data_IF_436506793433
#
_entry.id   IF_436506793433
#
_cell.length_a   1.000
_cell.length_b   1.000
_cell.length_c   1.000
_cell.angle_alpha   90.00
_cell.angle_beta   90.00
_cell.angle_gamma   90.00
#
_symmetry.space_group_name_H-M   'P 1'
#
loop_
_entity.id
_entity.type
_entity.pdbx_description
1 polymer ?
#
# COMPACT_ATOMS: atom_id res chain seq x y z
N UNK A 1 -42.83 43.03 -22.33
CA UNK A 1 -41.73 43.00 -22.94
C UNK A 1 -40.79 43.20 -21.55
N UNK A 2 -39.87 42.04 -21.48
CA UNK A 2 -38.97 41.34 -20.66
C UNK A 2 -38.18 41.89 -21.11
N UNK A 3 -36.91 42.68 -20.61
CA UNK A 3 -36.02 43.06 -20.88
C UNK A 3 -35.00 42.13 -20.45
N UNK A 4 -33.79 41.96 -21.64
CA UNK A 4 -32.97 40.66 -21.03
C UNK A 4 -31.69 41.38 -19.79
N UNK A 5 -31.25 40.70 -18.84
CA UNK A 5 -30.52 40.95 -17.60
C UNK A 5 -29.47 40.27 -18.11
N UNK A 6 -28.26 39.95 -19.25
CA UNK A 6 -27.54 39.57 -19.31
C UNK A 6 -26.05 39.70 -18.35
N UNK A 7 -26.09 39.60 -17.00
CA UNK A 7 -25.23 40.03 -16.52
C UNK A 7 -24.22 38.85 -16.55
N UNK A 8 -22.70 39.05 -16.40
CA UNK A 8 -21.49 38.15 -16.53
C UNK A 8 -21.38 37.34 -15.67
N UNK A 9 -21.19 36.26 -15.76
CA UNK A 9 -20.96 35.00 -14.92
C UNK A 9 -19.58 35.10 -14.04
N UNK A 10 -19.33 35.48 -12.45
CA UNK A 10 -18.33 35.35 -12.15
C UNK A 10 -17.62 34.24 -12.32
N UNK A 11 -16.23 34.83 -12.56
CA UNK A 11 -14.92 33.56 -12.63
C UNK A 11 -15.04 33.05 -11.81
N UNK A 12 -14.87 31.31 -12.22
CA UNK A 12 -14.54 30.50 -11.69
C UNK A 12 -13.10 30.71 -10.72
N UNK A 13 -12.74 30.79 -9.31
CA UNK A 13 -11.67 31.12 -8.85
C UNK A 13 -10.56 29.39 -8.66
N UNK A 14 -9.43 29.46 -9.03
CA UNK A 14 -8.64 28.13 -9.15
C UNK A 14 -9.10 27.42 -7.49
N UNK A 15 -9.09 26.12 -6.95
CA UNK A 15 -9.08 25.49 -6.27
C UNK A 15 -9.06 24.49 -5.00
N UNK A 16 -10.65 25.62 -4.65
CA UNK A 16 -11.53 25.60 -3.66
C UNK A 16 -12.92 25.10 -3.19
N UNK A 17 -13.53 23.89 -3.06
CA UNK A 17 -14.71 24.05 -3.42
C UNK A 17 -15.81 24.26 -1.87
N UNK A 18 -14.63 25.69 -1.43
CA UNK A 18 -15.64 25.96 0.23
C UNK A 18 -16.54 27.36 -0.77
N UNK A 19 -15.65 27.68 -2.00
CA UNK A 19 -16.34 29.06 -2.42
C UNK A 19 -17.62 28.74 -3.74
N UNK A 20 -17.93 27.69 -3.40
CA UNK A 20 -19.17 26.96 -4.08
C UNK A 20 -20.53 27.73 -3.16
N UNK A 21 -21.20 28.94 -3.95
CA UNK A 21 -22.58 28.92 -3.18
C UNK A 21 -23.58 27.56 -2.57
N UNK A 22 -23.86 28.17 -1.52
CA UNK A 22 -24.94 26.99 -0.81
C UNK A 22 -25.63 26.26 -1.68
N UNK A 23 -25.94 26.46 -2.79
CA UNK A 23 -27.02 25.47 -3.80
C UNK A 23 -26.08 24.48 -4.77
N UNK A 24 -25.18 23.97 -4.14
CA UNK A 24 -24.44 22.76 -5.06
C UNK A 24 -25.71 21.12 -5.19
N UNK A 25 -26.04 20.81 -5.85
CA UNK A 25 -26.25 19.56 -6.78
C UNK A 25 -25.22 18.87 -6.34
N UNK A 26 -25.49 17.37 -6.51
CA UNK A 26 -24.27 16.39 -6.63
C UNK A 26 -23.58 16.31 -8.16
N UNK A 27 -24.20 17.05 -8.77
CA UNK A 27 -24.03 16.99 -10.36
C UNK A 27 -23.13 18.05 -10.12
N UNK A 28 -23.14 18.98 -9.50
CA UNK A 28 -21.78 20.58 -9.83
C UNK A 28 -20.68 19.83 -8.98
N UNK A 29 -20.76 18.86 -7.89
CA UNK A 29 -19.26 18.43 -7.29
C UNK A 29 -18.96 17.34 -8.60
N UNK A 30 -19.61 16.54 -9.04
CA UNK A 30 -19.39 15.75 -10.01
C UNK A 30 -18.75 16.45 -11.09
N UNK A 31 -19.22 17.19 -11.64
CA UNK A 31 -18.37 18.07 -12.96
C UNK A 31 -17.69 18.61 -12.63
N UNK A 32 -16.87 19.08 -11.54
CA UNK A 32 -15.65 19.32 -11.33
C UNK A 32 -14.46 18.78 -10.46
N UNK A 33 -14.81 17.67 -10.12
CA UNK A 33 -14.54 15.84 -9.65
C UNK A 33 -13.94 15.07 -10.65
N UNK A 34 -14.89 15.02 -12.31
CA UNK A 34 -14.84 14.48 -13.15
C UNK A 34 -13.39 15.22 -14.01
N UNK A 35 -12.84 14.20 -14.55
CA UNK A 35 -11.80 14.18 -15.64
C UNK A 35 -12.41 15.20 -16.57
N UNK A 36 -13.24 15.90 -17.10
CA UNK A 36 -13.90 16.96 -17.85
C UNK A 36 -12.23 17.48 -18.10
N UNK A 37 -11.61 17.05 -19.34
CA UNK A 37 -10.86 17.70 -19.99
C UNK A 37 -10.96 18.36 -20.28
N UNK A 38 -10.54 19.72 -19.41
CA UNK A 38 -9.83 21.26 -20.09
C UNK A 38 -8.57 21.07 -21.19
N UNK A 39 -8.61 21.06 -22.57
CA UNK A 39 -7.21 20.71 -22.76
C UNK A 39 -6.09 21.75 -22.18
N UNK A 40 -5.59 20.82 -21.68
CA UNK A 40 -4.14 21.66 -20.69
C UNK A 40 -4.17 21.24 -19.01
N UNK A 41 -5.60 21.25 -18.55
CA UNK A 41 -4.75 21.08 -17.32
C UNK A 41 -5.73 19.73 -16.51
N UNK A 42 -4.96 18.98 -16.39
CA UNK A 42 -5.10 17.56 -15.74
C UNK A 42 -5.06 17.98 -13.93
N UNK A 43 -5.92 18.68 -13.31
CA UNK A 43 -5.66 18.94 -12.21
C UNK A 43 -6.09 17.24 -11.07
N UNK A 44 -4.99 16.67 -10.61
CA UNK A 44 -5.47 15.37 -10.08
C UNK A 44 -5.78 15.79 -8.44
N UNK A 45 -5.85 17.04 -7.97
CA UNK A 45 -5.76 17.47 -6.81
C UNK A 45 -7.02 18.55 -6.62
N UNK A 46 -7.79 18.42 -5.53
CA UNK A 46 -8.95 19.70 -4.93
C UNK A 46 -8.81 19.83 -3.63
N UNK A 47 -9.28 21.24 -3.18
CA UNK A 47 -9.41 21.28 -2.01
C UNK A 47 -10.62 21.23 -1.31
N UNK A 48 -11.48 20.49 -0.28
CA UNK A 48 -12.21 20.80 0.61
C UNK A 48 -12.10 21.63 1.77
N UNK A 49 -12.05 22.41 1.56
CA UNK A 49 -11.46 23.49 3.66
C UNK A 49 -10.47 22.97 3.59
N UNK A 50 -10.19 22.22 4.54
CA UNK A 50 -8.54 21.43 4.74
C UNK A 50 -8.81 20.26 4.29
N UNK A 51 -9.49 19.67 3.69
CA UNK A 51 -9.34 18.14 2.94
C UNK A 51 -8.72 18.35 1.73
N UNK A 52 -7.70 17.42 1.17
CA UNK A 52 -7.18 17.66 -0.08
C UNK A 52 -8.22 16.05 -0.90
N UNK A 53 -8.73 16.56 -1.80
CA UNK A 53 -9.30 15.08 -2.89
C UNK A 53 -8.18 15.31 -3.95
N UNK A 54 -7.77 13.64 -3.87
CA UNK A 54 -7.23 13.31 -4.99
C UNK A 54 -7.71 11.91 -5.82
N UNK A 55 -7.58 12.42 -6.80
CA UNK A 55 -8.32 11.14 -8.10
C UNK A 55 -7.13 10.96 -8.96
N UNK A 56 -7.20 9.44 -8.45
CA UNK A 56 -5.86 8.65 -9.52
C UNK A 56 -6.08 8.67 -10.76
N UNK A 57 -4.64 9.19 -11.07
CA UNK A 57 -4.62 9.91 -13.11
C UNK A 57 -4.56 8.26 -13.66
N UNK A 58 -4.21 7.01 -13.30
CA UNK A 58 -3.54 6.23 -14.15
C UNK A 58 -2.33 6.36 -15.02
N UNK A 59 -1.54 7.43 -14.49
CA UNK A 59 -0.76 8.25 -15.47
C UNK A 59 0.15 8.16 -14.51
N UNK A 60 1.57 8.90 -15.33
CA UNK A 60 2.52 9.22 -14.35
C UNK A 60 2.41 10.77 -14.95
N UNK A 61 3.11 11.84 -13.69
CA UNK A 61 2.17 13.46 -13.87
C UNK A 61 3.18 13.77 -13.50
N UNK A 62 3.70 14.85 -14.15
CA UNK A 62 5.03 15.85 -13.84
C UNK A 62 5.04 17.20 -13.07
N UNK A 63 4.26 16.43 -11.82
CA UNK A 63 3.84 17.28 -10.76
C UNK A 63 4.59 16.88 -9.68
N UNK A 64 5.96 15.75 -9.31
CA UNK A 64 5.99 15.35 -8.29
C UNK A 64 7.78 15.82 -8.49
N UNK A 65 8.02 17.20 -9.06
CA UNK A 65 9.60 17.25 -9.10
C UNK A 65 10.33 18.12 -7.78
N UNK A 66 11.22 18.42 -8.01
CA UNK A 66 12.46 19.00 -6.77
C UNK A 66 11.91 20.19 -6.72
N UNK A 67 11.95 20.87 -7.99
CA UNK A 67 11.47 22.73 -8.06
C UNK A 67 9.89 22.36 -7.40
N UNK A 68 9.00 21.40 -7.48
CA UNK A 68 7.99 21.43 -7.03
C UNK A 68 7.30 21.54 -5.52
N UNK A 69 9.08 20.96 -5.24
CA UNK A 69 8.70 20.53 -3.54
C UNK A 69 9.01 21.68 -3.15
N UNK A 70 10.16 22.64 -3.82
CA UNK A 70 10.40 23.66 -3.08
C UNK A 70 9.36 25.33 -3.40
N UNK A 71 8.29 24.88 -4.54
CA UNK A 71 7.77 26.12 -4.24
C UNK A 71 6.86 25.97 -3.15
N UNK A 72 6.20 24.56 -2.63
CA UNK A 72 5.28 24.39 -1.30
C UNK A 72 6.61 24.69 0.15
N UNK A 73 7.01 24.91 -0.15
CA UNK A 73 8.27 24.85 1.12
C UNK A 73 8.02 26.04 1.99
N UNK A 74 7.47 25.96 3.30
CA UNK A 74 6.82 27.07 3.54
C UNK A 74 5.80 27.87 3.77
N UNK A 75 5.26 27.83 2.38
CA UNK A 75 3.87 28.43 1.74
C UNK A 75 2.79 28.46 2.65
N UNK A 76 1.62 29.09 2.89
CA UNK A 76 0.79 28.78 3.66
C UNK A 76 -0.42 28.34 2.13
N UNK A 77 -1.18 27.15 3.00
CA UNK A 77 -2.10 26.14 2.51
C UNK A 77 -2.95 27.11 1.39
N UNK A 78 -3.21 27.67 0.90
CA UNK A 78 -4.22 28.47 0.43
C UNK A 78 -3.74 29.76 -0.67
N UNK A 79 -2.01 29.64 -0.43
CA UNK A 79 -1.74 30.54 -1.66
C UNK A 79 -1.00 30.26 -2.50
N UNK A 80 -1.12 28.99 -3.00
CA UNK A 80 -0.69 27.73 -3.99
C UNK A 80 -1.64 26.94 -4.70
N UNK A 81 -2.10 26.48 -5.59
CA UNK A 81 -2.90 24.98 -5.91
C UNK A 81 -3.05 24.17 -5.14
N UNK A 82 -3.84 23.23 -5.43
CA UNK A 82 -4.13 21.89 -4.48
C UNK A 82 -3.18 20.95 -4.94
N UNK A 83 -2.01 20.14 -3.57
CA UNK A 83 -1.51 19.82 -3.79
C UNK A 83 -1.02 18.43 -2.95
N UNK A 84 -0.31 17.64 -2.81
CA UNK A 84 -0.01 16.92 -1.87
C UNK A 84 1.10 17.38 -0.91
N UNK A 85 1.84 18.52 -1.43
CA UNK A 85 2.96 19.16 -0.75
C UNK A 85 2.62 20.01 0.02
N UNK A 86 1.42 20.53 -0.07
CA UNK A 86 1.22 21.54 1.17
C UNK A 86 0.58 20.73 2.03
N UNK A 87 -0.31 19.73 1.70
CA UNK A 87 -0.43 19.12 3.20
C UNK A 87 0.54 18.55 3.91
N UNK A 88 1.36 17.86 3.25
CA UNK A 88 2.66 18.00 4.30
C UNK A 88 3.32 18.88 4.50
N UNK A 89 3.37 19.71 4.33
CA UNK A 89 4.73 21.38 4.31
C UNK A 89 3.56 21.71 5.66
N UNK A 90 2.03 21.64 5.66
CA UNK A 90 1.27 22.47 6.58
C UNK A 90 1.24 21.56 7.84
N UNK A 91 1.64 20.29 7.88
CA UNK A 91 1.52 19.53 9.11
C UNK A 91 2.89 19.05 9.78
N UNK A 92 4.00 19.34 8.84
CA UNK A 92 5.84 19.45 9.27
C UNK A 92 5.36 21.04 9.64
N UNK A 93 5.08 21.78 8.98
CA UNK A 93 5.12 23.23 10.16
C UNK A 93 4.43 23.03 11.40
N UNK A 94 3.18 22.38 11.37
CA UNK A 94 2.11 22.90 12.86
C UNK A 94 2.87 21.77 13.66
N UNK A 95 3.52 20.77 13.48
CA UNK A 95 4.03 20.51 14.45
C UNK A 95 5.98 20.55 14.84
N UNK A 96 6.07 21.12 14.28
CA UNK A 96 7.38 22.20 14.68
C UNK A 96 6.95 23.28 15.66
N UNK A 97 5.84 24.17 14.71
CA UNK A 97 5.70 25.40 15.76
C UNK A 97 4.64 24.97 17.30
N UNK A 98 3.88 24.12 17.01
CA UNK A 98 3.26 23.86 18.27
C UNK A 98 4.10 23.11 19.16
N UNK A 99 4.67 22.01 18.79
CA UNK A 99 5.68 21.12 19.27
C UNK A 99 5.02 19.56 19.87
N UNK A 100 3.83 19.79 19.40
CA UNK A 100 2.89 18.90 19.22
C UNK A 100 2.68 17.35 18.07
N UNK A 101 2.36 16.17 18.13
CA UNK A 101 2.29 15.26 17.45
C UNK A 101 1.39 15.35 16.50
N UNK A 102 1.65 15.31 14.78
CA UNK A 102 0.30 15.40 13.73
C UNK A 102 0.29 14.53 13.03
N UNK A 103 -0.96 13.91 12.39
CA UNK A 103 -1.19 12.94 11.99
C UNK A 103 -1.41 13.57 10.05
N UNK A 104 -1.51 12.74 9.31
CA UNK A 104 -1.92 12.79 8.11
C UNK A 104 -2.77 11.73 7.59
N UNK A 105 -4.43 11.27 7.25
CA UNK A 105 -5.18 10.16 7.15
C UNK A 105 -5.18 10.45 5.60
N UNK A 106 -4.80 9.22 5.19
CA UNK A 106 -5.37 9.03 3.60
C UNK A 106 -6.06 7.59 3.93
N UNK A 107 -7.58 8.37 3.33
CA UNK A 107 -8.52 7.42 2.90
C UNK A 107 -8.59 7.52 1.81
N UNK A 108 -9.84 5.94 1.07
CA UNK A 108 -10.03 5.38 -0.12
C UNK A 108 -10.19 4.49 -0.65
N UNK A 109 -10.99 3.95 -1.87
CA UNK A 109 -10.85 2.51 -1.78
C UNK A 109 -9.36 1.65 -2.31
N UNK A 110 -9.70 0.63 -2.65
CA UNK A 110 -8.56 0.08 -3.27
C UNK A 110 -7.71 0.73 -4.37
N UNK A 111 -6.88 0.59 -5.00
CA UNK A 111 -6.47 1.13 -6.24
C UNK A 111 -7.01 2.78 -5.99
N UNK A 112 -7.27 3.25 -5.10
CA UNK A 112 -7.09 5.29 -5.06
C UNK A 112 -6.15 6.08 -5.43
N UNK A 113 -4.90 5.21 -4.49
CA UNK A 113 -3.70 5.91 -4.90
C UNK A 113 -3.24 6.20 -3.26
N UNK A 114 -3.78 5.53 -2.44
CA UNK A 114 -3.22 6.05 -1.25
C UNK A 114 -1.87 5.71 -1.25
N UNK A 115 -1.56 4.26 -1.35
CA UNK A 115 0.29 4.23 -1.20
C UNK A 115 1.12 5.28 -1.93
N UNK A 116 0.39 5.47 -3.45
CA UNK A 116 1.56 6.69 -4.13
C UNK A 116 1.39 7.60 -3.24
N UNK A 117 0.23 8.39 -2.72
CA UNK A 117 0.17 9.85 -2.09
C UNK A 117 1.42 9.63 -0.67
N UNK A 118 1.39 8.61 -0.12
CA UNK A 118 1.93 8.23 1.35
C UNK A 118 3.76 8.33 0.32
N UNK A 119 4.52 7.82 -0.38
CA UNK A 119 5.38 8.04 -1.11
C UNK A 119 5.98 9.59 -1.51
N UNK A 120 4.85 9.77 -1.68
CA UNK A 120 4.91 11.37 -2.23
C UNK A 120 5.35 12.31 -1.02
N UNK A 121 4.36 12.09 -0.08
CA UNK A 121 4.87 12.78 1.01
C UNK A 121 6.01 12.49 1.59
N UNK A 122 6.59 11.33 1.83
CA UNK A 122 7.71 10.45 2.53
C UNK A 122 8.80 11.50 1.82
N UNK A 123 8.31 11.80 0.04
CA UNK A 123 9.60 11.93 -0.71
C UNK A 123 9.91 13.59 -0.19
N UNK A 124 8.72 14.49 -0.05
CA UNK A 124 8.45 15.68 0.29
C UNK A 124 9.61 16.18 1.47
N UNK A 125 9.06 15.05 2.40
CA UNK A 125 10.07 15.40 3.92
C UNK A 125 11.59 15.22 3.65
N UNK A 126 11.64 14.02 2.65
CA UNK A 126 13.12 13.73 2.44
C UNK A 126 13.67 14.66 1.79
N UNK A 127 13.28 15.89 1.05
CA UNK A 127 13.84 16.88 0.54
C UNK A 127 13.85 18.02 1.38
N UNK A 128 12.38 18.52 2.12
CA UNK A 128 12.62 19.76 2.66
C UNK A 128 12.90 19.58 3.82
N UNK A 129 13.01 19.20 4.81
CA UNK A 129 13.61 19.26 6.43
C UNK A 129 15.23 18.98 6.51
N UNK A 130 15.24 19.56 7.11
CA UNK A 130 17.29 19.55 7.14
C UNK A 130 17.51 17.72 7.80
N UNK A 131 18.34 18.17 6.36
CA UNK A 131 18.93 17.02 5.63
C UNK A 131 20.14 16.28 6.95
N UNK A 132 19.77 14.78 7.24
CA UNK A 132 20.55 13.63 7.86
C UNK A 132 20.74 13.28 7.03
N UNK A 133 22.31 12.27 6.71
CA UNK A 133 22.36 10.86 6.45
C UNK A 133 21.46 9.89 6.83
N UNK A 134 20.38 10.32 8.34
CA UNK A 134 19.57 8.94 8.70
C UNK A 134 18.42 9.42 7.82
N UNK A 135 18.16 10.66 7.35
CA UNK A 135 16.72 10.87 6.75
C UNK A 135 16.19 9.71 5.22
N UNK A 136 17.96 9.91 4.72
CA UNK A 136 17.70 8.99 3.21
C UNK A 136 17.33 7.73 3.39
N UNK A 137 18.25 7.02 4.75
CA UNK A 137 18.32 5.68 4.89
C UNK A 137 17.11 5.16 5.40
N UNK A 138 16.16 6.00 6.33
CA UNK A 138 14.74 6.11 6.75
C UNK A 138 13.81 5.81 5.56
N UNK A 139 13.99 7.07 4.66
CA UNK A 139 13.05 7.49 3.86
C UNK A 139 13.51 6.07 2.54
N UNK A 140 15.15 5.80 2.21
CA UNK A 140 14.84 4.39 1.61
C UNK A 140 14.55 2.77 2.01
N UNK A 141 14.56 2.41 3.63
CA UNK A 141 13.86 1.31 4.24
C UNK A 141 12.55 1.78 4.36
N UNK A 142 12.03 2.56 4.22
CA UNK A 142 10.36 2.93 4.54
C UNK A 142 9.82 2.43 3.21
N UNK A 143 10.40 3.24 2.46
CA UNK A 143 10.01 2.53 1.01
C UNK A 143 10.26 1.51 0.31
N UNK A 144 11.78 0.86 0.99
CA UNK A 144 12.10 -0.56 -0.13
C UNK A 144 11.25 -1.44 1.20
N UNK A 145 10.63 -1.13 2.19
CA UNK A 145 9.55 -2.23 2.96
C UNK A 145 8.29 -2.39 2.28
N UNK A 146 8.25 -1.48 1.12
CA UNK A 146 6.99 -1.93 0.76
C UNK A 146 6.68 -2.81 -0.23
N UNK A 147 7.40 -3.50 -0.99
CA UNK A 147 7.27 -4.89 -1.80
C UNK A 147 7.63 -5.95 -0.86
N UNK A 148 7.97 -5.99 0.28
CA UNK A 148 8.11 -7.14 1.80
C UNK A 148 6.10 -7.18 2.16
N UNK A 149 5.77 -6.09 2.43
CA UNK A 149 4.62 -5.52 3.19
C UNK A 149 3.58 -5.92 1.74
N UNK A 150 3.79 -5.93 0.74
CA UNK A 150 2.48 -5.86 -0.53
C UNK A 150 2.53 -7.33 -0.72
N UNK A 151 3.69 -8.28 -0.57
CA UNK A 151 4.07 -9.56 -0.76
C UNK A 151 3.03 -10.43 0.32
N UNK A 152 3.52 -9.51 1.65
CA UNK A 152 2.77 -10.91 2.87
C UNK A 152 1.08 -10.46 2.80
N UNK A 153 0.60 -9.00 2.77
CA UNK A 153 -0.20 -8.44 3.33
C UNK A 153 -1.08 -7.85 1.59
N UNK A 154 -0.93 -8.09 0.25
CA UNK A 154 -1.80 -8.07 -0.43
C UNK A 154 -1.76 -9.25 -1.12
N UNK A 155 -3.31 -8.96 -1.40
CA UNK A 155 -4.15 -10.29 -2.51
C UNK A 155 -4.46 -9.67 -3.49
N UNK A 156 -5.06 -11.07 -4.92
CA UNK A 156 -6.04 -10.36 -5.77
C UNK A 156 -7.47 -10.82 -4.98
N UNK A 157 -7.99 -9.55 -5.54
CA UNK A 157 -9.66 -9.39 -4.88
C UNK A 157 -10.35 -9.03 -6.23
N UNK A 158 -11.92 -9.36 -6.67
CA UNK A 158 -12.63 -8.92 -7.67
C UNK A 158 -12.55 -7.94 -7.99
N UNK A 159 -12.25 -6.34 -6.98
CA UNK A 159 -11.87 -5.06 -7.45
C UNK A 159 -10.73 -4.67 -8.07
N UNK A 160 -9.70 -5.50 -7.44
CA UNK A 160 -7.92 -5.11 -7.37
C UNK A 160 -7.04 -6.35 -7.33
N UNK A 161 -6.59 -6.65 -8.39
CA UNK A 161 -5.02 -7.46 -8.35
C UNK A 161 -4.15 -7.76 -7.35
N UNK A 162 -3.84 -6.04 -7.46
CA UNK A 162 -2.96 -5.86 -5.71
C UNK A 162 -3.70 -5.23 -4.41
N UNK A 163 -4.54 -6.08 -3.91
CA UNK A 163 -5.73 -5.23 -3.17
C UNK A 163 -5.12 -5.43 -1.38
N UNK A 164 -4.26 -4.34 -1.06
CA UNK A 164 -3.74 -3.92 0.80
C UNK A 164 -4.96 -4.75 2.00
N UNK A 165 -4.49 -5.67 2.39
CA UNK A 165 -5.74 -6.76 3.45
C UNK A 165 -5.18 -6.35 4.46
N UNK A 166 -4.95 -5.08 4.96
CA UNK A 166 -3.26 -4.34 5.78
C UNK A 166 -4.09 -3.50 6.21
N UNK A 167 -4.35 -2.28 6.99
CA UNK A 167 -4.29 -1.10 7.64
C UNK A 167 -2.51 -0.90 7.73
N UNK A 168 -2.07 0.62 7.17
CA UNK A 168 -0.53 0.95 7.13
C UNK A 168 -0.30 1.77 8.11
N UNK A 169 -0.08 2.02 9.01
CA UNK A 169 0.65 3.37 9.86
C UNK A 169 1.97 3.41 10.04
N UNK A 170 2.12 5.08 9.61
CA UNK A 170 3.66 5.26 9.68
C UNK A 170 4.09 6.33 11.03
N UNK A 171 4.55 6.45 11.48
CA UNK A 171 5.26 7.27 12.17
C UNK A 171 6.73 7.49 11.39
N UNK A 172 6.72 8.87 11.66
CA UNK A 172 8.35 9.78 11.42
C UNK A 172 8.91 10.56 12.22
N UNK A 173 9.70 9.99 13.00
CA UNK A 173 9.80 10.64 14.24
C UNK A 173 11.15 11.97 14.09
N UNK A 174 10.88 13.00 14.47
CA UNK A 174 11.63 14.50 14.37
C UNK A 174 12.23 14.57 16.06
N UNK A 175 13.48 15.21 15.91
CA UNK A 175 13.73 15.51 17.15
C UNK A 175 13.77 17.21 17.18
N UNK A 176 14.04 18.02 18.43
CA UNK A 176 13.52 19.07 18.47
C UNK A 176 13.65 20.70 17.57
N UNK A 177 14.61 20.35 16.43
CA UNK A 177 15.18 20.96 15.67
C UNK A 177 14.49 20.83 14.44
N UNK A 178 13.06 19.51 14.23
CA UNK A 178 12.59 19.26 13.24
C UNK A 178 13.35 18.68 11.98
N UNK A 179 14.66 17.99 12.67
CA UNK A 179 15.20 16.78 11.83
C UNK A 179 14.85 15.30 11.93
N UNK A 180 14.43 14.68 11.39
CA UNK A 180 14.06 13.45 10.99
C UNK A 180 14.90 12.59 11.54
N UNK A 181 14.49 11.59 12.78
CA UNK A 181 15.82 11.08 13.09
C UNK A 181 14.61 9.34 13.40
N UNK A 182 14.61 8.87 13.20
CA UNK A 182 13.37 7.91 13.14
C UNK A 182 12.27 8.02 12.31
N UNK A 183 12.00 6.69 12.45
CA UNK A 183 10.22 6.30 12.10
C UNK A 183 10.50 4.73 12.05
N UNK A 184 8.67 4.38 12.36
CA UNK A 184 7.90 3.31 12.60
C UNK A 184 6.55 2.65 12.16
N UNK A 185 6.79 1.83 11.71
CA UNK A 185 5.98 1.16 10.67
C UNK A 185 4.57 0.44 11.17
N UNK A 186 3.54 0.32 11.70
CA UNK A 186 2.55 -0.45 12.39
C UNK A 186 2.03 -0.90 11.30
N UNK A 187 1.04 -2.13 11.35
CA UNK A 187 0.32 -2.66 10.54
C UNK A 187 -0.76 -3.64 11.39
N UNK A 188 -1.87 -3.12 10.58
CA UNK A 188 -3.66 -3.09 11.59
C UNK A 188 -4.06 -3.81 11.00
N UNK A 189 -4.92 -4.77 11.93
CA UNK A 189 -6.14 -5.82 10.97
C UNK A 189 -6.17 -6.51 9.64
N UNK A 190 -4.86 -7.22 9.80
CA UNK A 190 -4.63 -7.93 8.37
C UNK A 190 -5.14 -9.28 9.10
N UNK A 191 -5.63 -9.34 7.21
CA UNK A 191 -7.00 -10.16 7.26
C UNK A 191 -6.81 -11.61 6.90
N UNK A 192 -5.95 -12.31 8.43
CA UNK A 192 -6.03 -13.75 8.85
C UNK A 192 -6.77 -14.88 7.96
N UNK A 193 -7.73 -14.39 7.73
CA UNK A 193 -8.47 -15.38 7.51
C UNK A 193 -8.41 -15.78 5.83
N UNK A 194 -7.92 -15.07 5.04
CA UNK A 194 -7.53 -15.01 3.85
C UNK A 194 -6.83 -16.15 3.72
N UNK A 195 -5.41 -16.52 4.29
CA UNK A 195 -4.74 -17.51 4.55
C UNK A 195 -5.27 -18.88 4.72
N UNK A 196 -6.49 -19.06 5.07
CA UNK A 196 -7.26 -20.57 5.14
C UNK A 196 -8.45 -20.71 4.18
N UNK A 197 -8.92 -19.14 3.90
CA UNK A 197 -10.14 -19.50 2.80
C UNK A 197 -10.22 -18.09 1.89
N UNK A 198 -10.63 -18.46 0.53
CA UNK A 198 -10.64 -17.30 -0.37
C UNK A 198 -11.85 -16.97 -0.95
N UNK A 199 -12.37 -16.16 -1.39
CA UNK A 199 -13.49 -16.10 -2.07
C UNK A 199 -13.89 -16.96 -4.02
N UNK A 200 -14.48 -16.88 -4.67
CA UNK A 200 -14.64 -17.37 -6.11
C UNK A 200 -13.82 -16.06 -6.69
N UNK A 201 -12.42 -16.40 -7.74
CA UNK A 201 -11.61 -15.41 -8.11
C UNK A 201 -10.95 -14.70 -7.50
N UNK A 202 -10.69 -14.91 -6.50
CA UNK A 202 -9.88 -14.13 -5.21
C UNK A 202 -8.14 -15.31 -5.30
N UNK A 203 -7.47 -14.27 -4.89
CA UNK A 203 -6.47 -15.30 -4.40
C UNK A 203 -5.85 -15.19 -2.98
N UNK A 204 -5.11 -16.03 -2.12
CA UNK A 204 -4.07 -16.11 -0.95
C UNK A 204 -3.12 -14.46 -1.34
N UNK A 205 -2.33 -14.69 -0.77
CA UNK A 205 -1.00 -13.72 -0.42
C UNK A 205 -0.15 -13.53 -1.18
N UNK A 206 0.13 -12.70 -1.85
CA UNK A 206 1.04 -12.63 -3.10
C UNK A 206 2.32 -13.79 -2.68
N UNK A 207 2.48 -13.90 -1.65
CA UNK A 207 4.19 -14.44 -1.10
C UNK A 207 4.01 -16.22 -1.53
N UNK A 208 2.84 -16.36 -1.30
CA UNK A 208 2.61 -17.72 -1.61
C UNK A 208 2.79 -18.20 -2.99
N UNK A 209 2.69 -17.35 -4.11
CA UNK A 209 2.81 -17.58 -5.21
C UNK A 209 3.57 -17.20 -5.46
N UNK A 210 4.62 -16.65 -5.08
CA UNK A 210 5.68 -15.57 -5.84
C UNK A 210 6.79 -16.40 -4.71
N UNK A 211 6.80 -17.41 -3.64
CA UNK A 211 7.73 -18.57 -3.34
C UNK A 211 7.65 -19.64 -4.53
N UNK A 212 6.57 -19.63 -4.61
CA UNK A 212 6.21 -21.58 -5.66
C UNK A 212 7.16 -21.33 -6.90
N UNK A 213 6.68 -19.93 -7.89
CA UNK A 213 7.21 -19.62 -9.11
C UNK A 213 8.74 -19.18 -8.84
N UNK A 214 8.93 -18.15 -8.14
CA UNK A 214 10.16 -17.85 -7.83
C UNK A 214 11.55 -18.32 -6.96
N UNK A 215 11.01 -19.15 -6.37
CA UNK A 215 12.21 -19.84 -5.53
C UNK A 215 12.59 -20.53 -6.17
N UNK A 216 14.57 -20.80 -5.58
CA UNK A 216 15.19 -21.71 -6.12
C UNK A 216 14.68 -23.14 -5.80
N UNK A 217 15.28 -24.08 -6.95
CA UNK A 217 14.89 -25.82 -6.48
C UNK A 217 15.99 -26.35 -5.34
N UNK A 218 16.68 -25.40 -4.74
CA UNK A 218 17.56 -26.04 -3.58
C UNK A 218 16.29 -25.14 -2.56
N UNK A 219 15.63 -24.62 -2.34
CA UNK A 219 15.01 -23.87 -1.18
C UNK A 219 13.93 -24.45 -1.63
N UNK A 220 12.84 -24.75 -2.27
CA UNK A 220 11.78 -25.31 -2.74
C UNK A 220 11.97 -26.97 -1.90
N UNK A 221 13.03 -27.92 -2.28
CA UNK A 221 13.74 -28.92 -1.96
C UNK A 221 13.45 -29.07 -0.54
N UNK A 222 14.22 -28.00 -0.26
CA UNK A 222 14.54 -27.71 1.80
C UNK A 222 13.30 -27.76 2.10
N UNK A 223 12.17 -26.94 1.86
CA UNK A 223 11.47 -26.50 2.16
C UNK A 223 9.63 -27.57 1.83
N UNK A 224 10.34 -28.39 1.08
CA UNK A 224 8.86 -30.15 0.93
C UNK A 224 8.27 -29.40 -0.54
N UNK A 225 8.21 -28.55 -0.90
CA UNK A 225 7.15 -27.34 -1.52
C UNK A 225 7.64 -27.99 -3.65
N UNK A 226 6.37 -27.71 -3.60
CA UNK A 226 6.29 -28.25 -5.58
C UNK A 226 5.60 -26.89 -6.20
N UNK A 227 6.39 -26.38 -7.18
CA UNK A 227 5.79 -25.33 -8.25
C UNK A 227 4.32 -25.45 -8.53
N UNK A 228 3.86 -26.53 -8.25
CA UNK A 228 2.28 -26.23 -8.80
C UNK A 228 1.41 -25.87 -7.67
N UNK A 229 0.67 -24.64 -7.61
CA UNK A 229 -0.04 -24.16 -6.49
C UNK A 229 -1.00 -25.36 -6.32
N UNK A 230 -1.56 -25.90 -7.44
CA UNK A 230 -2.99 -26.50 -7.62
C UNK A 230 -2.54 -27.90 -6.30
N UNK A 231 -1.33 -28.32 -5.91
CA UNK A 231 -1.05 -29.05 -4.81
C UNK A 231 -1.42 -28.53 -3.11
N UNK A 232 -1.92 -27.46 -3.47
CA UNK A 232 -2.14 -26.94 -1.61
C UNK A 232 -3.51 -26.22 -1.72
N UNK A 233 -4.28 -26.70 -0.80
CA UNK A 233 -5.35 -26.43 -0.45
C UNK A 233 -5.72 -24.66 -0.61
N UNK A 234 -5.03 -24.30 0.46
CA UNK A 234 -5.05 -22.64 0.39
C UNK A 234 -4.91 -22.16 -0.49
N UNK A 235 -4.12 -22.47 -1.60
CA UNK A 235 -3.89 -21.49 -3.29
C UNK A 235 -4.94 -21.91 -3.60
N UNK A 236 -5.87 -22.72 -3.70
CA UNK A 236 -6.82 -22.90 -4.67
C UNK A 236 -8.70 -23.08 -4.43
N UNK A 237 -8.86 -22.31 -3.60
CA UNK A 237 -10.32 -22.26 -2.56
C UNK A 237 -10.97 -21.32 -3.58
N UNK A 238 -10.41 -20.12 -3.80
CA UNK A 238 -10.81 -19.17 -5.00
C UNK A 238 -10.71 -19.19 -6.19
N UNK A 239 -9.94 -20.75 -7.10
CA UNK A 239 -10.01 -21.12 -8.38
C UNK A 239 -9.03 -20.23 -8.96
N UNK A 240 -8.11 -19.57 -8.88
CA UNK A 240 -7.52 -18.67 -9.54
C UNK A 240 -5.82 -18.48 -8.65
N UNK A 241 -5.04 -19.16 -9.90
CA UNK A 241 -3.33 -19.59 -9.21
C UNK A 241 -2.87 -18.45 -9.76
N UNK A 242 -3.35 -17.70 -10.86
CA UNK A 242 -2.22 -17.04 -12.25
C UNK A 242 -3.32 -15.58 -12.44
N UNK A 243 -2.59 -14.22 -12.26
CA UNK A 243 -3.30 -13.26 -12.63
C UNK A 243 -2.53 -12.63 -13.69
N UNK A 244 -2.94 -12.07 -14.84
CA UNK A 244 -2.33 -11.70 -15.60
C UNK A 244 -1.41 -10.62 -15.60
N UNK A 245 -1.98 -9.61 -14.55
CA UNK A 245 -1.14 -7.98 -14.80
C UNK A 245 -0.48 -8.53 -13.60
N UNK A 246 0.39 -9.70 -13.18
CA UNK A 246 0.89 -9.78 -11.74
C UNK A 246 2.23 -10.96 -12.49
N UNK A 247 3.33 -10.64 -12.48
CA UNK A 247 4.38 -11.79 -12.54
C UNK A 247 5.38 -12.29 -11.26
N UNK A 248 4.66 -13.27 -10.53
CA UNK A 248 4.94 -13.33 -9.23
C UNK A 248 6.84 -13.92 -9.42
N UNK A 249 7.19 -14.08 -10.80
CA UNK A 249 8.97 -14.92 -10.50
C UNK A 249 9.31 -13.08 -10.16
N UNK A 250 9.06 -12.27 -11.14
CA UNK A 250 9.95 -11.06 -11.07
C UNK A 250 9.44 -10.78 -9.90
N UNK A 251 8.41 -10.47 -8.81
CA UNK A 251 7.91 -9.82 -7.61
C UNK A 251 8.69 -10.44 -6.54
N UNK A 252 8.72 -11.82 -6.70
CA UNK A 252 9.84 -12.91 -6.03
C UNK A 252 11.49 -12.21 -6.11
N UNK A 253 11.86 -11.82 -7.07
CA UNK A 253 13.38 -11.08 -7.22
C UNK A 253 13.08 -9.84 -6.26
N UNK A 254 12.33 -8.94 -6.46
CA UNK A 254 12.04 -7.90 -6.19
C UNK A 254 12.45 -7.81 -4.29
N UNK A 255 10.89 -8.69 -3.82
CA UNK A 255 11.30 -9.09 -2.56
C UNK A 255 12.37 -9.60 -1.90
N UNK A 256 13.16 -10.15 -2.50
CA UNK A 256 14.33 -11.08 -1.98
C UNK A 256 15.18 -9.94 -1.95
N UNK A 257 15.88 -8.55 -2.90
CA UNK A 257 16.48 -7.52 -3.02
C UNK A 257 16.00 -6.90 -1.49
N UNK A 258 14.76 -6.43 -1.90
CA UNK A 258 14.43 -6.32 -0.66
C UNK A 258 14.50 -6.07 0.88
N UNK A 259 14.97 -7.25 1.03
CA UNK A 259 14.94 -7.99 2.51
C UNK A 259 16.30 -8.05 2.84
N UNK A 260 17.50 -7.71 1.63
CA UNK A 260 18.51 -7.27 1.62
C UNK A 260 18.61 -5.66 2.21
N UNK A 261 17.86 -4.75 2.05
CA UNK A 261 18.39 -3.70 2.21
C UNK A 261 17.28 -3.09 3.61
N UNK A 262 16.39 -3.85 3.97
CA UNK A 262 15.84 -3.79 5.46
C UNK A 262 16.53 -4.62 6.79
N UNK A 263 17.49 -4.91 6.07
CA UNK A 263 18.69 -5.82 7.56
C UNK A 263 18.14 -6.80 7.92
N UNK A 264 17.15 -7.82 6.92
CA UNK A 264 17.23 -9.04 7.16
C UNK A 264 18.75 -10.05 7.76
N UNK A 265 18.52 -10.61 8.15
CA UNK A 265 19.91 -11.71 8.11
C UNK A 265 19.25 -12.56 7.04
N UNK A 266 20.23 -13.50 6.80
CA UNK A 266 20.14 -14.88 5.97
C UNK A 266 19.02 -15.84 6.51
N UNK A 267 19.50 -15.48 8.04
CA UNK A 267 18.67 -17.02 8.85
C UNK A 267 17.04 -16.18 8.91
N UNK A 268 17.00 -15.16 9.39
CA UNK A 268 15.66 -14.68 9.56
C UNK A 268 14.97 -14.73 8.12
N UNK A 269 15.29 -14.62 6.79
CA UNK A 269 14.95 -15.06 5.58
C UNK A 269 14.46 -16.29 5.57
N UNK A 270 15.58 -17.61 5.88
CA UNK A 270 15.01 -18.84 5.56
C UNK A 270 14.18 -19.40 6.87
N UNK A 271 13.96 -18.73 8.43
CA UNK A 271 12.94 -18.83 8.80
C UNK A 271 11.61 -18.45 8.27
N UNK A 272 11.88 -17.12 7.89
CA UNK A 272 10.58 -16.44 7.17
C UNK A 272 10.04 -17.71 6.14
N UNK A 273 10.70 -18.02 5.27
CA UNK A 273 10.19 -18.98 4.39
C UNK A 273 9.79 -20.33 4.51
N UNK A 274 10.31 -21.03 6.12
CA UNK A 274 10.49 -21.98 6.48
C UNK A 274 9.23 -21.92 7.35
N UNK A 275 8.07 -20.68 7.79
CA UNK A 275 7.00 -20.57 8.20
C UNK A 275 6.02 -20.96 6.86
N UNK A 276 6.54 -20.20 6.49
CA UNK A 276 5.65 -19.93 4.69
C UNK A 276 5.16 -21.43 4.34
N UNK A 277 6.75 -22.00 3.86
CA UNK A 277 6.22 -23.25 3.52
C UNK A 277 5.17 -24.81 5.02
N UNK A 278 5.67 -24.27 5.80
CA UNK A 278 4.81 -25.10 6.63
C UNK A 278 3.13 -24.65 7.02
N UNK A 279 2.80 -23.54 6.66
CA UNK A 279 1.28 -22.81 6.47
C UNK A 279 1.13 -23.91 5.27
N UNK A 280 2.02 -23.60 4.22
CA UNK A 280 1.50 -25.01 2.88
C UNK A 280 1.39 -26.04 3.23
N UNK A 281 1.63 -26.66 4.00
CA UNK A 281 2.28 -27.99 4.41
C UNK A 281 0.50 -28.01 5.19
N UNK A 282 0.50 -27.39 6.31
CA UNK A 282 -0.77 -27.50 7.23
C UNK A 282 -2.32 -27.29 6.65
N UNK A 283 -2.50 -26.40 5.40
CA UNK A 283 -3.54 -26.43 4.56
C UNK A 283 -3.96 -27.69 3.76
N UNK A 284 -3.06 -28.96 3.79
CA UNK A 284 -2.92 -30.24 3.38
C UNK A 284 -2.87 -31.53 4.23
N UNK A 285 -3.07 -30.76 5.49
CA UNK A 285 -3.56 -32.28 6.92
C UNK A 285 -4.62 -32.68 6.33
N UNK A 286 -5.00 -33.70 6.52
CA UNK A 286 -5.98 -34.21 6.26
C UNK A 286 -6.63 -34.97 7.76
N UNK A 287 -7.87 -34.59 8.08
CA UNK A 287 -8.23 -35.05 9.37
C UNK A 287 -9.76 -36.28 9.29
N UNK A 288 -9.69 -37.13 9.06
CA UNK A 288 -10.82 -38.46 9.19
C UNK A 288 -11.00 -39.20 10.34
N UNK A 289 -12.46 -39.35 11.00
CA UNK A 289 -12.89 -39.65 12.06
C UNK A 289 -12.46 -40.92 11.91
N UNK A 290 -12.02 -41.80 13.28
CA UNK A 290 -11.90 -43.07 13.74
C UNK A 290 -12.98 -43.75 14.04
N UNK A 291 -12.81 -45.34 14.59
CA UNK A 291 -14.49 -45.73 14.70
C UNK A 291 -14.81 -45.06 16.37
N UNK A 292 -14.03 -44.57 16.83
CA UNK A 292 -14.51 -44.10 18.24
C UNK A 292 -14.95 -42.51 17.92
N UNK A 293 -14.77 -41.82 16.87
CA UNK A 293 -15.49 -40.62 16.83
C UNK A 293 -14.50 -39.58 17.02
N UNK A 294 -12.93 -40.10 17.25
CA UNK A 294 -11.94 -38.97 17.02
C UNK A 294 -10.95 -38.71 16.10
N UNK A 295 -10.80 -37.29 15.93
CA UNK A 295 -9.96 -37.22 14.57
C UNK A 295 -8.48 -37.70 14.23
N UNK A 296 -8.38 -38.37 13.31
CA UNK A 296 -7.11 -39.13 12.98
C UNK A 296 -6.47 -38.38 11.86
N UNK A 297 -5.00 -38.74 11.92
CA UNK A 297 -4.26 -38.04 10.30
C UNK A 297 -3.56 -39.29 9.75
N UNK A 298 -4.88 -39.41 8.72
CA UNK A 298 -4.16 -40.59 7.65
C UNK A 298 -3.01 -40.61 6.94
N UNK A 299 -2.15 -39.54 6.67
CA UNK A 299 -0.95 -38.74 5.93
C UNK A 299 -0.15 -38.65 6.88
N UNK A 300 0.69 -39.31 7.60
CA UNK A 300 1.67 -37.88 8.27
C UNK A 300 2.69 -37.30 7.53
N UNK A 301 2.50 -37.13 5.81
CA UNK A 301 3.81 -36.50 4.97
C UNK A 301 3.86 -35.52 5.50
N UNK A 302 2.75 -34.36 5.26
CA UNK A 302 2.68 -33.20 5.79
C UNK A 302 2.59 -32.69 7.24
N UNK A 303 3.03 -33.26 8.20
CA UNK A 303 3.21 -33.32 9.29
C UNK A 303 4.90 -33.80 9.56
N UNK A 304 5.25 -34.45 9.03
CA UNK A 304 6.23 -35.00 8.93
C UNK A 304 7.71 -33.52 8.32
N UNK A 305 7.07 -32.84 6.97
CA UNK A 305 7.64 -31.62 6.60
C UNK A 305 7.80 -30.71 7.53
N UNK A 306 6.18 -30.23 8.32
CA UNK A 306 6.12 -29.13 9.18
C UNK A 306 7.50 -29.42 10.42
N UNK A 307 7.11 -31.04 10.76
CA UNK A 307 8.52 -30.98 12.28
C UNK A 307 9.83 -30.57 11.94
N UNK A 308 10.02 -31.09 10.15
CA UNK A 308 11.57 -31.04 9.72
C UNK A 308 11.70 -29.59 9.43
N UNK A 309 10.85 -28.86 9.15
CA UNK A 309 11.48 -27.54 8.91
C UNK A 309 10.98 -26.63 10.32
N UNK A 310 10.44 -26.86 11.13
CA UNK A 310 10.47 -26.22 12.38
C UNK A 310 11.50 -26.96 13.17
N UNK A 311 12.51 -27.71 12.91
CA UNK A 311 13.29 -28.06 13.96
C UNK A 311 12.43 -28.73 15.37
N UNK A 312 11.54 -29.26 15.02
CA UNK A 312 10.13 -29.95 16.24
C UNK A 312 10.02 -31.81 16.07
#
# INVERSE_FOLDING_TARGET
MEAPLGGPRPGRGPGTYVLLDSHTSEDSLHGTTSQEEIPGRTTSYTYIGTLLVSVNPYKELDIYTKKQMEQYKGVNFFELPPHIYAIADNAYRIMCTEYNNHFILISGESGAGKTEASKKILQYFAMTCPTTEQLLVIRDRLLLSNPVLEAFGNAKTLRNDNSSRFGKYMDIQFDFMGAPVGGHILSYLIEKSRVVHQNPGERNFHIFYQLLEGGTEELLQRLGLQRDPRKYLYLVQGGCAKVSSINDRSDWRTVNKAFTVIDFSAADIENLFSVIGSVLHLGNVHFEEDSNGHAIIVKGTQIKWISKVWNL
#
